data_IF_793876670704
#
_entry.id   IF_793876670704
#
_cell.length_a   1.000
_cell.length_b   1.000
_cell.length_c   1.000
_cell.angle_alpha   90.00
_cell.angle_beta   90.00
_cell.angle_gamma   90.00
#
_symmetry.space_group_name_H-M   'P 1'
#
loop_
_entity.id
_entity.type
_entity.pdbx_description
1 polymer ?
#
# COMPACT_ATOMS: atom_id res chain seq x y z
N UNK A 1 39.05 29.60 -59.34
CA UNK A 1 40.45 30.06 -58.91
C UNK A 1 40.69 30.14 -57.45
N UNK A 2 40.83 29.04 -56.51
CA UNK A 2 40.80 28.69 -55.32
C UNK A 2 41.76 29.58 -54.35
N UNK A 3 41.34 29.99 -53.76
CA UNK A 3 42.41 30.97 -52.41
C UNK A 3 43.03 29.90 -51.55
N UNK A 4 44.32 30.13 -51.50
CA UNK A 4 45.14 29.00 -50.85
C UNK A 4 44.40 29.46 -49.16
N UNK A 5 44.40 28.33 -48.32
CA UNK A 5 44.23 28.37 -47.13
C UNK A 5 45.42 29.35 -46.41
N UNK A 6 45.30 30.45 -45.15
CA UNK A 6 46.43 30.74 -44.81
C UNK A 6 46.42 29.61 -43.75
N UNK A 7 48.46 29.53 -43.75
CA UNK A 7 49.00 28.12 -42.58
C UNK A 7 48.68 28.89 -40.99
N UNK A 8 48.22 30.24 -40.67
CA UNK A 8 47.87 30.18 -39.83
C UNK A 8 46.65 31.58 -39.63
N UNK A 9 45.53 31.05 -38.90
CA UNK A 9 44.41 31.79 -38.71
C UNK A 9 44.64 32.33 -37.49
N UNK A 10 44.99 33.70 -37.18
CA UNK A 10 44.76 34.22 -36.05
C UNK A 10 46.35 35.80 -35.95
N UNK A 11 46.60 35.90 -34.84
CA UNK A 11 46.86 36.56 -33.98
C UNK A 11 48.47 36.36 -34.10
N UNK A 12 49.59 36.84 -34.83
CA UNK A 12 50.75 36.59 -35.27
C UNK A 12 51.79 36.87 -33.69
N UNK A 13 51.42 37.95 -32.82
CA UNK A 13 51.87 37.56 -31.73
C UNK A 13 52.09 36.46 -30.92
N UNK A 14 51.00 35.36 -31.13
CA UNK A 14 50.60 34.62 -30.48
C UNK A 14 52.10 33.24 -31.04
N UNK A 15 53.19 33.59 -31.26
CA UNK A 15 53.94 32.48 -31.78
C UNK A 15 54.90 31.68 -30.58
N UNK A 16 54.51 30.30 -30.55
CA UNK A 16 54.70 29.69 -29.13
C UNK A 16 53.79 29.91 -27.97
N UNK A 17 52.58 30.03 -27.94
CA UNK A 17 51.76 29.52 -27.49
C UNK A 17 51.16 27.98 -27.43
N UNK A 18 51.33 27.27 -27.06
CA UNK A 18 51.09 25.67 -26.76
C UNK A 18 49.47 25.51 -26.44
N UNK A 19 48.75 25.40 -27.63
CA UNK A 19 47.45 25.22 -27.72
C UNK A 19 46.97 24.22 -26.14
N UNK A 20 46.32 24.89 -25.76
CA UNK A 20 45.86 24.30 -23.78
C UNK A 20 45.58 22.84 -24.30
N UNK A 21 46.66 21.60 -23.79
CA UNK A 21 46.31 20.07 -24.03
C UNK A 21 45.38 20.00 -23.12
N UNK A 22 44.18 19.26 -23.42
CA UNK A 22 42.90 19.01 -22.43
C UNK A 22 43.35 17.72 -21.61
N UNK A 23 43.00 17.87 -20.43
CA UNK A 23 43.34 16.70 -19.61
C UNK A 23 43.00 15.61 -20.18
N UNK A 24 43.63 14.19 -20.46
CA UNK A 24 42.72 13.20 -20.50
C UNK A 24 41.42 12.71 -19.74
N UNK A 25 40.47 12.60 -20.27
CA UNK A 25 39.02 12.31 -19.55
C UNK A 25 39.10 11.82 -18.37
N UNK A 26 38.48 12.15 -17.14
CA UNK A 26 38.87 10.86 -16.32
C UNK A 26 37.42 9.81 -16.22
N UNK A 27 38.35 8.66 -16.02
CA UNK A 27 37.09 7.32 -16.61
C UNK A 27 36.25 7.93 -14.79
N UNK A 28 34.70 7.50 -14.77
CA UNK A 28 33.97 7.64 -13.84
C UNK A 28 33.68 6.56 -13.35
N UNK A 29 34.50 5.73 -13.89
CA UNK A 29 34.30 3.90 -13.29
C UNK A 29 34.62 3.78 -11.68
N UNK A 30 34.64 2.74 -11.01
CA UNK A 30 35.31 3.16 -9.49
C UNK A 30 36.94 2.51 -9.72
N UNK A 31 37.51 2.75 -9.59
CA UNK A 31 38.80 1.79 -9.44
C UNK A 31 39.39 0.92 -8.16
N UNK A 32 38.83 1.40 -6.94
CA UNK A 32 38.65 0.76 -5.79
C UNK A 32 37.82 -0.48 -5.39
N UNK A 33 38.80 -1.19 -5.44
CA UNK A 33 37.79 -2.37 -4.33
C UNK A 33 36.66 -2.32 -3.65
N UNK A 34 36.71 -1.15 -2.63
CA UNK A 34 35.98 -0.46 -1.88
C UNK A 34 34.96 0.08 -2.28
N UNK A 35 34.71 0.44 -3.61
CA UNK A 35 33.93 0.73 -4.42
C UNK A 35 32.95 -0.18 -4.84
N UNK A 36 33.23 -0.75 -5.66
CA UNK A 36 32.73 -2.19 -5.91
C UNK A 36 32.06 -2.83 -4.86
N UNK A 37 32.33 -2.97 -3.64
CA UNK A 37 31.49 -3.50 -2.49
C UNK A 37 30.84 -2.50 -2.11
N UNK A 38 30.45 -1.35 -1.85
CA UNK A 38 29.72 -0.31 -1.88
C UNK A 38 28.61 -0.63 -2.96
N UNK A 39 28.80 -0.94 -3.91
CA UNK A 39 27.68 -0.88 -5.42
C UNK A 39 26.93 -2.65 -5.18
N UNK A 40 27.71 -3.50 -4.56
CA UNK A 40 27.42 -4.38 -4.57
C UNK A 40 26.18 -4.38 -2.90
N UNK A 41 26.58 -3.83 -1.87
CA UNK A 41 26.56 -3.97 -0.68
C UNK A 41 24.90 -3.13 -0.55
N UNK A 42 24.84 -1.96 -1.49
CA UNK A 42 23.39 -1.09 -1.71
C UNK A 42 22.76 -1.72 -2.81
N UNK A 43 23.36 -2.33 -3.66
CA UNK A 43 22.26 -3.28 -4.56
C UNK A 43 21.71 -4.05 -3.56
N UNK A 44 22.42 -5.20 -2.98
CA UNK A 44 21.64 -6.33 -2.07
C UNK A 44 20.83 -5.84 -1.57
N UNK A 45 20.96 -4.53 -0.71
CA UNK A 45 19.75 -3.79 0.18
C UNK A 45 18.64 -3.08 -0.58
N UNK A 46 19.04 -2.94 -1.76
CA UNK A 46 17.92 -2.27 -2.80
C UNK A 46 16.67 -3.76 -3.18
N UNK A 47 17.36 -4.73 -3.56
CA UNK A 47 16.84 -6.01 -4.01
C UNK A 47 15.98 -6.39 -2.77
N UNK A 48 16.93 -6.38 -1.79
CA UNK A 48 16.08 -6.94 -0.20
C UNK A 48 15.12 -6.27 0.17
N UNK A 49 14.99 -4.53 0.02
CA UNK A 49 14.08 -3.87 0.14
C UNK A 49 13.31 -4.12 -0.74
N UNK A 50 12.85 -4.00 -2.18
CA UNK A 50 12.57 -4.36 -3.10
C UNK A 50 11.18 -6.11 -2.88
N UNK A 51 11.87 -6.84 -2.38
CA UNK A 51 11.24 -8.16 -2.06
C UNK A 51 10.36 -7.72 -0.82
N UNK A 52 10.69 -6.99 0.39
CA UNK A 52 10.25 -6.97 1.12
C UNK A 52 8.93 -5.88 0.92
N UNK A 53 9.18 -4.93 0.08
CA UNK A 53 7.80 -4.08 -0.14
C UNK A 53 6.96 -5.59 -1.15
N UNK A 54 7.30 -6.19 -2.06
CA UNK A 54 6.72 -7.11 -2.84
C UNK A 54 6.07 -7.62 -1.69
N UNK A 55 6.23 -8.83 -0.90
CA UNK A 55 5.54 -9.50 -0.08
C UNK A 55 4.82 -8.64 0.99
N UNK A 56 5.05 -7.64 1.33
CA UNK A 56 4.23 -6.45 2.09
C UNK A 56 2.88 -6.51 0.91
N UNK A 57 3.25 -6.13 -0.28
CA UNK A 57 1.98 -5.63 -1.25
C UNK A 57 0.98 -7.14 -1.15
N UNK A 58 1.72 -8.43 -1.43
CA UNK A 58 1.25 -9.70 -1.35
C UNK A 58 0.44 -9.63 -0.19
N UNK A 59 1.07 -9.46 1.00
CA UNK A 59 0.06 -9.92 2.47
C UNK A 59 -1.08 -9.19 2.59
N UNK A 60 -0.80 -8.02 1.97
CA UNK A 60 -1.81 -6.49 2.13
C UNK A 60 -3.39 -7.04 0.61
N UNK A 61 -3.14 -8.17 0.03
CA UNK A 61 -3.71 -8.28 -1.46
C UNK A 61 -5.21 -8.54 -0.89
N UNK A 62 -5.61 -9.23 0.26
CA UNK A 62 -7.16 -9.60 0.83
C UNK A 62 -7.89 -7.85 1.20
N UNK A 63 -6.72 -6.94 1.88
CA UNK A 63 -7.64 -5.69 2.08
C UNK A 63 -7.89 -5.16 0.79
N UNK A 64 -6.49 -5.18 0.10
CA UNK A 64 -6.57 -4.31 -1.28
C UNK A 64 -8.15 -5.00 -2.22
N UNK A 65 -8.85 -6.30 -2.01
CA UNK A 65 -9.60 -7.21 -2.64
C UNK A 65 -11.10 -6.56 -2.38
N UNK A 66 -10.79 -6.32 -0.56
CA UNK A 66 -12.06 -6.37 -0.18
C UNK A 66 -12.82 -4.49 -0.18
N UNK A 67 -11.56 -3.68 -0.30
CA UNK A 67 -12.16 -2.81 -0.21
C UNK A 67 -12.29 -1.85 -1.66
N UNK A 68 -11.97 -2.74 -2.70
CA UNK A 68 -12.07 -2.92 -4.07
C UNK A 68 -13.56 -3.09 -4.48
N UNK A 69 -13.63 -4.51 -4.01
CA UNK A 69 -15.24 -4.50 -4.09
C UNK A 69 -16.35 -3.95 -3.45
N UNK A 70 -15.67 -3.23 -2.31
CA UNK A 70 -16.95 -2.04 -1.81
C UNK A 70 -17.09 -0.61 -2.68
N UNK A 71 -16.01 -0.90 -3.30
CA UNK A 71 -16.44 0.98 -3.56
C UNK A 71 -16.60 0.72 -5.51
N UNK A 72 -16.79 -0.71 -6.30
CA UNK A 72 -16.97 -1.06 -7.32
C UNK A 72 -18.40 -1.13 -7.21
N UNK A 73 -19.40 -1.21 -6.34
CA UNK A 73 -20.65 -2.20 -6.05
C UNK A 73 -22.01 -0.51 -5.87
N UNK A 74 -23.44 -0.55 -5.47
CA UNK A 74 -23.88 0.15 -5.61
C UNK A 74 -23.85 0.46 -3.42
N UNK A 75 -24.71 1.57 -3.18
CA UNK A 75 -23.99 1.55 -1.53
C UNK A 75 -25.13 0.73 -1.48
N UNK A 76 -26.23 0.04 -1.44
CA UNK A 76 -26.97 -0.94 -1.36
C UNK A 76 -26.61 -2.52 -1.28
N UNK A 77 -25.92 -2.33 -2.78
CA UNK A 77 -25.46 -3.86 -2.47
C UNK A 77 -23.89 -3.82 -1.59
N UNK A 78 -23.03 -2.67 -1.94
CA UNK A 78 -21.89 -2.50 -0.60
C UNK A 78 -22.31 -2.90 1.32
N UNK A 79 -23.48 -2.47 1.27
CA UNK A 79 -24.06 -2.37 2.65
C UNK A 79 -24.40 -3.99 3.05
N UNK A 80 -25.27 -4.64 2.08
CA UNK A 80 -25.32 -5.62 2.10
C UNK A 80 -24.02 -6.73 2.07
N UNK A 81 -22.72 -6.49 1.55
CA UNK A 81 -21.40 -7.38 1.34
C UNK A 81 -21.21 -7.07 2.70
N UNK A 82 -20.77 -5.71 3.44
CA UNK A 82 -20.79 -5.40 4.67
C UNK A 82 -19.82 -6.69 5.92
N UNK A 83 -21.44 -7.39 5.64
CA UNK A 83 -21.08 -8.84 6.82
C UNK A 83 -20.36 -9.49 6.74
N UNK A 84 -20.36 -10.06 5.15
CA UNK A 84 -19.87 -11.34 4.43
C UNK A 84 -17.87 -10.98 4.61
N UNK A 85 -18.09 -9.33 3.82
CA UNK A 85 -16.22 -9.44 3.97
C UNK A 85 -15.63 -8.50 5.36
N UNK A 86 -16.23 -8.04 6.28
CA UNK A 86 -16.14 -8.09 7.47
C UNK A 86 -15.45 -9.95 8.41
N UNK A 87 -16.55 -10.76 7.95
CA UNK A 87 -16.02 -11.97 8.22
C UNK A 87 -14.86 -12.63 7.94
N UNK A 88 -14.99 -12.35 6.16
CA UNK A 88 -13.84 -13.04 5.53
C UNK A 88 -12.46 -12.48 5.81
N UNK A 89 -12.31 -10.82 6.55
CA UNK A 89 -11.06 -10.33 6.01
C UNK A 89 -11.17 -10.89 7.95
N UNK A 90 -12.05 -10.79 8.50
CA UNK A 90 -11.34 -11.32 9.53
C UNK A 90 -11.15 -12.75 9.87
N UNK A 91 -11.46 -13.56 9.28
CA UNK A 91 -10.56 -14.81 8.94
C UNK A 91 -9.39 -15.19 8.65
N UNK A 92 -8.97 -14.15 7.65
CA UNK A 92 -7.61 -14.22 7.06
C UNK A 92 -6.10 -14.05 8.41
N UNK A 93 -6.81 -12.88 9.30
CA UNK A 93 -6.25 -11.82 10.11
C UNK A 93 -6.31 -13.13 11.80
N UNK A 94 -7.12 -13.68 12.28
CA UNK A 94 -7.42 -14.10 13.05
C UNK A 94 -6.38 -15.12 13.53
N UNK A 95 -5.58 -15.57 14.65
CA UNK A 95 -4.52 -16.80 15.08
C UNK A 95 -5.39 -17.64 16.07
N UNK A 96 -5.78 -18.78 15.25
CA UNK A 96 -6.11 -19.52 16.52
C UNK A 96 -7.95 -20.12 16.26
N UNK A 97 -8.34 -19.88 17.03
CA UNK A 97 -9.68 -20.15 16.56
C UNK A 97 -10.49 -19.76 15.69
N UNK A 98 -11.57 -20.61 14.94
CA UNK A 98 -11.91 -20.13 13.49
C UNK A 98 -13.05 -18.69 14.16
N UNK A 99 -13.06 -17.88 13.25
CA UNK A 99 -14.07 -16.50 13.63
C UNK A 99 -15.36 -16.67 14.10
N UNK A 100 -15.65 -18.12 12.94
CA UNK A 100 -17.15 -18.45 12.84
C UNK A 100 -17.88 -18.69 14.43
N UNK A 101 -16.90 -18.96 15.03
CA UNK A 101 -17.56 -19.64 16.69
C UNK A 101 -17.70 -18.17 17.23
N UNK A 102 -17.53 -17.05 16.64
CA UNK A 102 -17.56 -15.38 17.53
C UNK A 102 -19.52 -15.27 17.08
N UNK A 103 -20.03 -14.53 17.48
CA UNK A 103 -21.52 -14.60 17.19
C UNK A 103 -21.90 -13.34 18.32
N UNK A 104 -22.82 -12.63 17.99
CA UNK A 104 -23.62 -11.44 18.46
C UNK A 104 -22.83 -10.65 18.80
N UNK A 105 -22.51 -10.62 20.56
CA UNK A 105 -21.57 -9.13 21.31
C UNK A 105 -19.95 -9.73 21.15
N UNK A 106 -19.61 -10.75 21.06
CA UNK A 106 -18.32 -11.12 20.74
C UNK A 106 -17.86 -11.24 19.86
N UNK A 107 -18.89 -11.11 18.61
CA UNK A 107 -17.81 -10.84 17.39
C UNK A 107 -17.79 -9.25 17.24
N UNK A 108 -18.54 -8.34 17.59
CA UNK A 108 -18.03 -6.84 17.45
C UNK A 108 -17.43 -6.50 18.29
N UNK A 109 -17.00 -7.28 19.72
CA UNK A 109 -16.10 -7.03 20.81
C UNK A 109 -14.49 -7.42 20.00
N UNK A 110 -14.45 -8.60 18.90
CA UNK A 110 -13.48 -8.63 18.13
C UNK A 110 -13.45 -7.24 17.65
N UNK A 111 -14.42 -7.05 16.90
CA UNK A 111 -14.04 -6.06 15.94
C UNK A 111 -13.33 -4.71 16.06
N UNK A 112 -14.17 -4.47 17.26
CA UNK A 112 -13.68 -3.06 18.15
C UNK A 112 -12.08 -3.45 18.73
N UNK A 113 -11.77 -4.34 19.28
CA UNK A 113 -10.45 -4.97 19.94
C UNK A 113 -9.31 -4.98 19.02
N UNK A 114 -10.03 -4.92 17.60
CA UNK A 114 -8.74 -5.19 16.36
C UNK A 114 -8.41 -3.95 15.88
N UNK A 115 -8.66 -3.04 16.73
CA UNK A 115 -8.43 -1.96 16.03
C UNK A 115 -8.01 -0.72 17.43
N UNK A 116 -7.23 0.20 17.11
CA UNK A 116 -7.05 1.07 18.28
C UNK A 116 -7.93 2.04 18.96
N UNK A 117 -8.96 2.26 18.12
CA UNK A 117 -10.19 2.57 18.44
C UNK A 117 -11.26 2.19 17.88
N UNK A 118 -12.55 2.13 18.82
CA UNK A 118 -13.67 1.54 18.80
C UNK A 118 -14.84 1.90 17.30
N UNK A 119 -14.45 1.30 16.55
CA UNK A 119 -14.93 2.05 14.91
C UNK A 119 -16.47 1.55 14.93
N UNK A 120 -17.13 0.87 16.05
CA UNK A 120 -18.39 -0.02 16.03
C UNK A 120 -18.90 0.35 17.37
N UNK A 121 -19.74 2.07 16.83
CA UNK A 121 -20.43 2.48 17.92
C UNK A 121 -21.81 1.55 18.45
N UNK A 122 -22.90 1.82 19.66
CA UNK A 122 -23.90 0.64 19.65
C UNK A 122 -25.10 0.96 18.84
N UNK A 123 -24.99 1.91 17.90
CA UNK A 123 -26.01 2.42 16.47
C UNK A 123 -25.35 1.74 16.02
N UNK A 124 -23.97 1.47 15.47
CA UNK A 124 -23.98 0.98 13.74
C UNK A 124 -23.83 -0.80 14.08
N UNK A 125 -23.85 -0.80 14.96
CA UNK A 125 -23.62 -2.58 16.10
C UNK A 125 -24.95 -2.77 15.31
N UNK A 126 -25.97 -2.41 15.87
CA UNK A 126 -27.41 -2.50 15.86
C UNK A 126 -27.95 -2.82 14.10
N UNK A 127 -27.18 -1.50 14.02
CA UNK A 127 -27.44 -1.79 12.24
C UNK A 127 -26.86 -3.01 10.95
N UNK A 128 -25.28 -3.16 12.07
CA UNK A 128 -24.76 -4.59 11.42
C UNK A 128 -25.23 -5.78 11.36
N UNK A 129 -26.11 -5.97 12.99
CA UNK A 129 -26.76 -7.11 13.27
C UNK A 129 -28.21 -6.87 12.51
N UNK A 130 -28.92 -6.33 11.99
CA UNK A 130 -29.86 -5.61 11.06
C UNK A 130 -29.81 -5.79 10.07
N UNK A 131 -28.56 -5.72 9.25
CA UNK A 131 -28.19 -5.82 7.55
C UNK A 131 -27.17 -7.15 7.53
N UNK A 132 -27.16 -8.24 8.80
CA UNK A 132 -26.60 -9.39 8.53
C UNK A 132 -27.64 -10.42 8.63
N UNK A 133 -28.86 -10.28 8.81
CA UNK A 133 -29.81 -11.35 8.92
C UNK A 133 -31.07 -10.76 8.14
N UNK A 134 -31.84 -9.37 7.54
CA UNK A 134 -32.38 -8.85 6.65
C UNK A 134 -31.95 -8.27 5.30
N UNK A 135 -33.17 -9.00 4.65
CA UNK A 135 -32.92 -8.31 3.21
C UNK A 135 -32.94 -7.06 3.04
N UNK A 136 -32.09 -6.53 1.81
CA UNK A 136 -32.09 -5.30 1.84
C UNK A 136 -33.35 -4.27 1.94
N UNK A 137 -34.85 -4.92 2.20
CA UNK A 137 -35.80 -4.42 1.98
C UNK A 137 -36.34 -3.81 2.96
N UNK A 138 -35.47 -3.89 4.25
CA UNK A 138 -35.62 -3.69 5.53
C UNK A 138 -34.90 -2.64 6.24
N UNK A 139 -33.34 -2.69 5.64
CA UNK A 139 -32.34 -1.57 5.89
C UNK A 139 -32.19 -0.56 4.53
N UNK A 140 -33.02 -0.48 3.40
CA UNK A 140 -32.68 0.06 2.47
C UNK A 140 -33.10 1.96 2.97
N UNK A 141 -33.82 2.27 3.30
CA UNK A 141 -34.56 3.70 3.60
C UNK A 141 -33.44 4.09 4.59
N UNK A 142 -32.52 3.69 5.67
CA UNK A 142 -31.19 3.70 6.59
C UNK A 142 -30.28 4.55 5.56
N UNK A 143 -30.09 5.65 4.38
CA UNK A 143 -28.90 5.84 3.87
C UNK A 143 -27.90 6.57 4.48
N UNK A 144 -28.17 7.05 5.87
CA UNK A 144 -27.25 7.79 6.44
C UNK A 144 -26.62 6.40 7.80
N UNK A 145 -26.99 5.65 8.02
CA UNK A 145 -26.51 4.29 8.54
C UNK A 145 -25.80 3.38 7.91
N UNK A 146 -26.27 3.11 6.38
CA UNK A 146 -25.68 2.66 5.54
C UNK A 146 -24.32 3.08 5.36
N UNK A 147 -23.97 4.20 4.83
CA UNK A 147 -23.13 4.86 4.56
C UNK A 147 -22.11 4.95 5.66
N UNK A 148 -22.72 5.27 6.77
CA UNK A 148 -21.61 5.44 7.97
C UNK A 148 -21.29 3.43 8.13
N UNK A 149 -22.23 2.68 8.14
CA UNK A 149 -21.23 1.62 8.35
C UNK A 149 -20.59 1.01 6.72
N UNK A 150 -20.35 1.30 6.13
CA UNK A 150 -19.21 0.94 5.02
C UNK A 150 -18.44 1.68 4.88
N UNK A 151 -18.46 2.78 5.83
CA UNK A 151 -17.56 4.00 5.87
C UNK A 151 -16.58 2.98 7.47
N UNK A 152 -16.95 2.89 8.22
CA UNK A 152 -16.38 1.87 9.46
C UNK A 152 -16.13 0.63 9.04
N UNK A 153 -16.96 -0.14 8.24
CA UNK A 153 -16.14 -1.18 8.22
C UNK A 153 -14.79 -1.17 6.99
N UNK A 154 -15.09 0.32 5.85
CA UNK A 154 -14.05 0.12 5.14
C UNK A 154 -12.62 0.44 5.74
N UNK A 155 -13.05 1.33 6.75
CA UNK A 155 -11.93 2.08 7.72
C UNK A 155 -11.24 1.10 8.63
N UNK A 156 -12.09 0.04 9.20
CA UNK A 156 -11.50 -1.40 9.73
C UNK A 156 -10.82 -2.15 8.80
N UNK A 157 -10.95 -2.67 7.30
CA UNK A 157 -10.42 -3.56 7.01
C UNK A 157 -8.89 -2.77 6.80
N UNK A 158 -9.02 -1.45 6.28
CA UNK A 158 -7.70 -0.69 6.36
C UNK A 158 -6.45 -1.03 7.64
N UNK A 159 -7.16 -0.30 8.93
CA UNK A 159 -6.48 -0.54 9.84
C UNK A 159 -5.64 -1.36 10.66
N UNK A 160 -7.42 -2.64 10.85
CA UNK A 160 -7.10 -3.41 11.67
C UNK A 160 -5.51 -3.62 11.94
N UNK A 161 -5.35 -5.01 12.69
CA UNK A 161 -4.24 -5.42 13.60
C UNK A 161 -4.68 -6.98 13.59
N UNK A 162 -3.40 -7.96 13.12
CA UNK A 162 -4.07 -9.41 13.37
C UNK A 162 -4.06 -9.39 15.35
N UNK A 163 -5.23 -10.27 15.36
CA UNK A 163 -5.42 -10.27 16.86
C UNK A 163 -5.75 -12.03 17.34
N UNK A 164 -5.95 -12.47 18.45
CA UNK A 164 -6.20 -13.79 18.72
C UNK A 164 -7.33 -13.98 18.57
N UNK A 165 -8.22 -15.40 18.11
CA UNK A 165 -9.21 -15.34 18.55
C UNK A 165 -9.94 -16.35 19.83
N UNK A 166 -9.70 -15.11 20.93
CA UNK A 166 -10.06 -15.98 22.16
C UNK A 166 -11.48 -15.91 22.28
N UNK A 167 -11.93 -17.32 22.54
CA UNK A 167 -13.21 -17.63 22.99
C UNK A 167 -13.34 -17.44 24.74
N UNK A 168 -13.77 -16.84 25.25
CA UNK A 168 -13.99 -16.62 26.55
C UNK A 168 -14.80 -17.55 27.24
#
# INVERSE_FOLDING_TARGET
>A
MLIPKPEIFGNYLLKGFNSIILPKPISFFPQTLSAWLLIVGISLLFIGFLGWLGYRWHKNAYRRKAISLLRSVSEEEATALVPHLLRKVAAETCLGNPVSALNGIEWISFLNRSTKQALFTPRIQQHLQVVSFQPPCGWQDEKELNTLLVDSASKWIKIHHKVECKIR
#
